data_IF_085552338743
#
_entry.id   IF_085552338743
#
_cell.length_a   1.000
_cell.length_b   1.000
_cell.length_c   1.000
_cell.angle_alpha   90.00
_cell.angle_beta   90.00
_cell.angle_gamma   90.00
#
_symmetry.space_group_name_H-M   'P 1'
#
loop_
_entity.id
_entity.type
_entity.pdbx_description
1 polymer ?
#
# COMPACT_ATOMS: atom_id res chain seq x y z
N UNK A 1 14.29 -15.07 38.99
CA UNK A 1 14.33 -13.90 37.76
C UNK A 1 13.47 -14.27 36.87
N UNK A 2 11.44 -13.90 36.43
CA UNK A 2 11.41 -14.51 35.07
C UNK A 2 11.57 -13.09 34.30
N UNK A 3 11.98 -13.87 33.07
CA UNK A 3 12.60 -12.48 31.75
C UNK A 3 11.50 -11.84 31.74
N UNK A 4 11.92 -11.10 31.19
CA UNK A 4 10.79 -9.98 30.57
C UNK A 4 10.26 -10.66 29.48
N UNK A 5 8.56 -10.48 29.57
CA UNK A 5 8.05 -11.09 28.71
C UNK A 5 7.96 -10.36 27.66
N UNK A 6 8.94 -10.56 26.12
CA UNK A 6 8.92 -9.87 25.02
C UNK A 6 7.75 -9.64 24.63
N UNK A 7 7.22 -8.38 24.04
CA UNK A 7 5.92 -8.07 23.39
C UNK A 7 6.01 -8.65 22.21
N UNK A 8 4.53 -10.00 22.13
CA UNK A 8 4.49 -10.38 20.83
C UNK A 8 3.59 -9.90 20.08
N UNK A 9 3.69 -10.07 18.67
CA UNK A 9 2.84 -9.30 17.78
C UNK A 9 1.89 -10.56 16.79
N UNK A 10 0.46 -10.38 16.52
CA UNK A 10 -0.12 -11.17 15.47
C UNK A 10 0.05 -10.58 13.87
N UNK A 11 0.09 -11.63 12.83
CA UNK A 11 0.03 -10.80 11.61
C UNK A 11 -0.94 -11.98 11.23
N UNK A 12 -1.89 -11.84 10.48
CA UNK A 12 -2.92 -12.96 9.33
C UNK A 12 -2.28 -12.86 8.15
N UNK A 13 -2.19 -13.86 7.82
CA UNK A 13 -1.92 -14.00 6.29
C UNK A 13 -2.69 -14.60 5.56
N UNK A 14 -3.02 -14.47 3.81
CA UNK A 14 -3.76 -14.06 3.16
C UNK A 14 -4.81 -15.62 2.98
N UNK A 15 -3.86 -16.96 3.69
CA UNK A 15 -4.62 -17.85 3.85
C UNK A 15 -5.15 -18.33 4.64
N UNK A 16 -5.43 -17.07 6.04
CA UNK A 16 -5.95 -16.94 7.02
C UNK A 16 -4.91 -17.77 8.20
N UNK A 17 -3.58 -17.91 8.13
CA UNK A 17 -2.68 -18.99 8.76
C UNK A 17 -2.63 -17.16 9.58
N UNK A 18 -2.23 -16.70 11.16
CA UNK A 18 -2.24 -16.21 12.24
C UNK A 18 -1.17 -16.51 12.70
N UNK A 19 0.31 -15.58 12.44
CA UNK A 19 1.82 -16.03 13.23
C UNK A 19 1.94 -14.76 14.23
N UNK A 20 1.98 -15.39 14.88
CA UNK A 20 2.91 -14.84 16.27
C UNK A 20 4.04 -14.42 16.35
N UNK A 21 4.60 -13.50 16.31
CA UNK A 21 6.28 -13.21 16.04
C UNK A 21 6.65 -11.98 17.43
N UNK A 22 7.90 -12.18 17.75
CA UNK A 22 8.62 -10.90 18.65
C UNK A 22 9.29 -9.63 17.72
N UNK A 23 9.55 -8.53 18.21
CA UNK A 23 10.60 -7.39 17.07
C UNK A 23 11.51 -8.21 16.93
N UNK A 24 11.99 -9.69 17.56
CA UNK A 24 13.71 -10.16 17.00
C UNK A 24 13.18 -11.38 16.03
N UNK A 25 12.11 -11.44 15.48
CA UNK A 25 11.66 -12.10 14.69
C UNK A 25 11.51 -11.56 13.44
N UNK A 26 11.15 -10.19 13.36
CA UNK A 26 11.48 -8.70 12.26
C UNK A 26 12.99 -8.88 11.79
N UNK A 27 13.17 -8.96 10.41
CA UNK A 27 14.63 -8.68 9.69
C UNK A 27 14.76 -7.41 9.64
N UNK A 28 15.60 -6.45 9.29
CA UNK A 28 16.15 -5.17 8.77
C UNK A 28 15.59 -5.32 7.25
N UNK A 29 14.41 -4.41 6.78
CA UNK A 29 13.74 -4.47 5.50
C UNK A 29 15.09 -4.78 4.25
N UNK A 30 14.88 -5.32 3.29
CA UNK A 30 15.79 -5.51 2.24
C UNK A 30 15.49 -4.03 1.21
N UNK A 31 16.69 -4.04 0.32
CA UNK A 31 16.04 -2.82 -0.59
C UNK A 31 15.80 -3.36 -1.45
N UNK A 32 14.52 -2.90 -2.00
CA UNK A 32 13.32 -3.22 -3.23
C UNK A 32 13.85 -1.95 -3.99
N UNK A 33 14.37 -2.75 -5.84
CA UNK A 33 14.43 -2.17 -6.43
C UNK A 33 13.59 -2.65 -7.15
N UNK A 34 12.84 -2.74 -8.00
CA UNK A 34 12.08 -2.55 -9.55
C UNK A 34 12.21 -2.00 -10.88
N UNK A 35 13.44 -1.26 -10.81
CA UNK A 35 13.35 0.34 -11.99
C UNK A 35 13.69 -0.87 -13.09
N UNK A 36 14.51 -2.04 -13.22
CA UNK A 36 14.72 -2.73 -14.11
C UNK A 36 13.97 -3.69 -14.44
N UNK A 37 13.37 -4.20 -13.54
CA UNK A 37 12.63 -5.35 -13.56
C UNK A 37 11.23 -5.38 -12.84
N UNK A 38 9.86 -4.86 -13.36
CA UNK A 38 8.86 -4.42 -13.42
C UNK A 38 8.31 -6.00 -12.65
N UNK A 39 8.02 -6.83 -13.33
CA UNK A 39 7.67 -8.03 -13.59
C UNK A 39 7.54 -8.46 -12.38
N UNK A 40 8.89 -8.70 -11.61
CA UNK A 40 9.50 -9.21 -9.86
C UNK A 40 8.38 -8.63 -9.04
N UNK A 41 7.87 -7.75 -9.10
CA UNK A 41 6.77 -6.97 -7.75
C UNK A 41 5.49 -7.87 -8.07
N UNK A 42 4.45 -7.77 -8.79
CA UNK A 42 3.64 -8.62 -8.78
C UNK A 42 3.45 -10.14 -8.06
N UNK A 43 4.39 -10.77 -8.15
CA UNK A 43 4.83 -12.22 -7.68
C UNK A 43 4.53 -11.86 -6.01
N UNK A 44 5.42 -10.82 -5.53
CA UNK A 44 5.83 -10.47 -4.37
C UNK A 44 4.92 -10.11 -3.46
N UNK A 45 4.25 -9.02 -4.46
CA UNK A 45 3.14 -8.12 -3.37
C UNK A 45 1.94 -8.64 -2.56
N UNK A 46 1.59 -9.76 -3.15
CA UNK A 46 0.20 -9.90 -2.40
C UNK A 46 0.10 -11.91 -2.09
N UNK A 47 0.36 -12.11 -0.83
CA UNK A 47 0.00 -13.58 -0.61
C UNK A 47 -1.79 -14.37 -1.21
N UNK A 48 -2.54 -13.04 -1.53
CA UNK A 48 -4.21 -13.55 -1.97
C UNK A 48 -4.13 -13.70 -3.71
N UNK A 49 -3.02 -13.15 -4.02
CA UNK A 49 -2.75 -13.46 -5.40
C UNK A 49 -3.15 -14.54 -6.28
N UNK A 50 -3.28 -15.18 -7.80
CA UNK A 50 -2.77 -15.99 -8.09
C UNK A 50 -1.58 -15.84 -8.76
N UNK A 51 -0.59 -14.49 -8.60
CA UNK A 51 0.94 -14.59 -9.06
C UNK A 51 1.47 -14.72 -7.70
N UNK A 52 1.12 -14.82 -6.66
CA UNK A 52 2.09 -15.23 -5.60
C UNK A 52 3.24 -16.67 -5.71
N UNK A 53 4.26 -16.08 -5.40
CA UNK A 53 5.58 -16.85 -5.62
C UNK A 53 6.43 -16.78 -4.27
N UNK A 54 6.11 -17.66 -3.27
CA UNK A 54 6.48 -17.64 -1.99
C UNK A 54 7.85 -17.72 -2.07
N UNK A 55 8.50 -18.43 -2.88
CA UNK A 55 9.94 -18.89 -3.34
C UNK A 55 10.55 -17.13 -3.50
N UNK A 56 10.15 -16.12 -4.02
CA UNK A 56 10.38 -14.88 -4.26
C UNK A 56 10.20 -14.09 -3.22
N UNK A 57 9.68 -14.10 -2.15
CA UNK A 57 9.57 -13.50 -0.72
C UNK A 57 10.71 -12.88 -0.38
N UNK A 58 11.04 -11.71 0.00
CA UNK A 58 12.01 -10.93 0.40
C UNK A 58 13.10 -11.60 1.87
N UNK A 59 11.94 -12.15 2.53
CA UNK A 59 12.40 -12.83 3.63
C UNK A 59 10.76 -14.00 4.32
N UNK A 60 11.13 -14.91 5.45
CA UNK A 60 10.28 -15.31 6.14
C UNK A 60 10.08 -15.54 7.48
N UNK A 61 9.15 -15.25 8.11
CA UNK A 61 9.17 -15.26 9.11
C UNK A 61 8.42 -16.96 9.87
N UNK A 62 9.45 -17.64 11.12
CA UNK A 62 8.83 -18.88 11.45
C UNK A 62 8.97 -19.59 10.52
N UNK A 63 9.70 -19.79 9.05
CA UNK A 63 8.99 -20.62 7.94
C UNK A 63 7.73 -19.95 7.20
N UNK A 64 7.47 -18.73 7.15
CA UNK A 64 6.01 -18.33 6.64
C UNK A 64 6.81 -17.22 5.63
N UNK A 65 6.79 -17.41 4.58
CA UNK A 65 7.06 -16.22 3.44
C UNK A 65 6.39 -15.11 3.67
N UNK A 66 6.84 -13.50 3.98
CA UNK A 66 6.20 -12.59 4.14
C UNK A 66 6.12 -11.96 2.72
N UNK A 67 4.71 -11.65 2.12
CA UNK A 67 4.07 -10.85 1.15
C UNK A 67 4.08 -9.13 1.34
N UNK A 68 4.71 -8.60 0.88
CA UNK A 68 5.08 -7.31 0.88
C UNK A 68 3.61 -6.42 1.21
N UNK A 69 2.36 -7.09 0.69
CA UNK A 69 0.99 -5.99 1.75
C UNK A 69 1.40 -6.45 2.98
N UNK A 70 1.78 -7.10 3.89
CA UNK A 70 1.53 -7.66 5.30
C UNK A 70 3.29 -6.82 5.40
N UNK A 71 3.87 -5.52 5.07
CA UNK A 71 4.69 -5.43 5.76
C UNK A 71 4.61 -3.96 6.61
N UNK A 72 3.43 -3.47 6.49
CA UNK A 72 3.10 -2.15 7.03
C UNK A 72 2.65 -2.64 8.46
N UNK A 73 2.17 -3.64 8.54
CA UNK A 73 1.62 -4.54 9.67
C UNK A 73 3.03 -4.61 10.45
N UNK A 74 3.44 -5.54 10.21
CA UNK A 74 4.62 -6.21 10.30
C UNK A 74 5.61 -5.14 11.45
N UNK A 75 6.14 -4.32 10.24
CA UNK A 75 6.94 -3.17 10.58
C UNK A 75 6.30 -2.35 11.57
N UNK A 76 5.06 -2.44 11.99
CA UNK A 76 4.32 -1.31 13.00
C UNK A 76 5.24 -1.09 14.50
N UNK A 77 5.62 -2.48 14.75
CA UNK A 77 6.73 -2.91 15.81
C UNK A 77 8.09 -1.86 15.73
N UNK A 78 8.19 -1.39 14.46
CA UNK A 78 10.17 -0.88 14.18
C UNK A 78 9.21 0.10 13.63
N UNK A 79 8.82 1.39 14.28
CA UNK A 79 8.54 2.77 13.98
C UNK A 79 9.83 3.33 12.70
N UNK A 80 11.05 3.42 13.25
CA UNK A 80 12.09 3.90 12.54
C UNK A 80 12.30 3.32 11.44
N UNK A 81 12.50 2.32 11.17
CA UNK A 81 12.35 1.50 10.19
C UNK A 81 11.18 1.74 8.71
N UNK A 82 9.82 1.28 9.88
CA UNK A 82 8.78 1.50 9.02
C UNK A 82 9.10 3.08 8.13
N UNK A 83 8.91 3.93 8.72
CA UNK A 83 9.66 5.32 8.23
C UNK A 83 10.52 5.92 6.81
N UNK A 84 11.27 5.04 6.74
CA UNK A 84 12.43 5.13 5.53
C UNK A 84 11.82 3.83 4.93
N UNK A 85 10.96 2.76 5.18
CA UNK A 85 10.50 1.96 4.11
C UNK A 85 9.02 2.36 3.48
N UNK A 86 8.09 3.42 4.39
CA UNK A 86 6.96 3.64 3.97
C UNK A 86 6.71 4.33 2.34
N UNK A 87 7.47 4.98 2.06
CA UNK A 87 7.55 5.94 0.51
C UNK A 87 7.39 4.55 -0.45
N UNK A 88 8.86 3.81 -0.16
CA UNK A 88 8.79 3.03 -1.25
C UNK A 88 7.89 1.71 -1.38
N UNK A 89 7.37 1.25 -0.28
CA UNK A 89 6.35 0.63 -0.50
C UNK A 89 4.89 1.04 -0.81
N UNK A 90 4.71 2.34 -0.48
CA UNK A 90 3.64 2.73 -1.06
C UNK A 90 3.39 3.05 -2.54
N UNK A 91 4.85 3.52 -3.17
CA UNK A 91 5.00 2.92 -4.78
C UNK A 91 4.97 1.80 -5.38
N UNK A 92 5.34 0.52 -4.86
CA UNK A 92 5.26 -0.54 -5.03
C UNK A 92 3.87 -1.57 -4.67
N UNK A 93 3.07 -0.70 -4.49
CA UNK A 93 1.22 -1.09 -3.82
C UNK A 93 1.16 -0.02 -4.62
N UNK A 94 1.16 1.02 -4.90
CA UNK A 94 0.03 1.92 -6.26
C UNK A 94 0.29 1.23 -7.83
N UNK A 95 1.84 0.40 -7.99
CA UNK A 95 1.95 -0.39 -9.26
C UNK A 95 1.21 -1.71 -9.30
N UNK A 96 1.46 -2.48 -8.28
CA UNK A 96 1.10 -3.96 -7.83
C UNK A 96 -0.39 -3.71 -7.81
N UNK A 97 -1.36 -3.18 -7.21
CA UNK A 97 -2.63 -3.09 -6.94
C UNK A 97 -3.30 -3.02 -8.60
N UNK A 98 -2.70 -1.88 -9.36
CA UNK A 98 -2.94 -1.54 -11.12
C UNK A 98 -2.31 -2.69 -11.84
N UNK A 99 -1.54 -3.34 -12.10
CA UNK A 99 -1.11 -4.41 -12.27
C UNK A 99 -2.17 -5.70 -12.25
N UNK A 100 -2.36 -6.11 -10.79
CA UNK A 100 -3.38 -7.13 -10.46
C UNK A 100 -4.66 -7.02 -10.75
N UNK A 101 -5.15 -5.43 -10.71
CA UNK A 101 -6.30 -4.95 -11.11
C UNK A 101 -6.34 -5.38 -13.17
N UNK A 102 -5.45 -5.64 -13.40
CA UNK A 102 -5.11 -5.98 -14.92
C UNK A 102 -5.08 -7.19 -15.18
N UNK A 103 -4.35 -7.38 -16.33
CA UNK A 103 -4.23 -8.04 -17.16
C UNK A 103 -2.36 -7.32 -17.89
N UNK A 104 -1.38 -8.82 -17.86
CA UNK A 104 -0.02 -8.24 -18.43
C UNK A 104 0.38 -7.53 -19.62
N UNK A 105 -0.89 -8.36 -20.60
CA UNK A 105 -1.27 -7.60 -21.71
C UNK A 105 -2.20 -6.27 -21.43
N UNK A 106 -3.12 -5.86 -21.00
CA UNK A 106 -3.66 -4.93 -20.61
C UNK A 106 -2.57 -3.67 -20.33
N UNK A 107 -1.67 -3.70 -18.82
CA UNK A 107 -0.83 -2.79 -18.19
C UNK A 107 0.08 -2.61 -19.13
N UNK A 108 0.78 -3.67 -20.64
CA UNK A 108 1.71 -2.92 -21.28
C UNK A 108 1.46 -1.95 -22.01
N UNK A 109 -0.29 -2.18 -22.86
CA UNK A 109 -0.87 -1.48 -24.00
C UNK A 109 -1.52 -0.78 -23.17
N UNK A 110 -1.33 -0.55 -22.13
CA UNK A 110 -1.82 0.91 -20.72
C UNK A 110 -0.43 1.98 -20.91
N UNK A 111 0.98 1.45 -20.85
CA UNK A 111 2.01 1.84 -20.21
C UNK A 111 3.34 1.48 -21.55
N UNK A 112 2.82 1.64 -22.73
CA UNK A 112 3.45 1.63 -23.81
C UNK A 112 3.23 3.45 -24.73
N UNK A 113 4.64 3.44 -24.96
CA UNK A 113 4.61 4.72 -25.45
C UNK A 113 4.16 4.37 -26.96
N UNK A 114 3.88 5.51 -27.59
CA UNK A 114 3.62 6.03 -28.87
C UNK A 114 4.79 5.41 -29.82
N UNK A 115 5.98 4.74 -29.49
CA UNK A 115 7.05 4.37 -30.34
C UNK A 115 7.10 2.70 -30.50
N UNK A 116 6.08 2.21 -29.43
CA UNK A 116 6.22 0.75 -29.08
C UNK A 116 6.89 0.54 -27.79
N UNK A 117 7.52 1.67 -27.50
CA UNK A 117 8.28 1.35 -25.89
C UNK A 117 7.85 1.61 -24.56
N UNK A 118 8.15 0.45 -23.70
CA UNK A 118 7.19 0.35 -22.48
C UNK A 118 8.00 1.68 -21.86
N UNK A 119 7.07 1.93 -21.05
CA UNK A 119 7.40 3.34 -20.12
C UNK A 119 8.08 2.51 -18.93
N UNK A 120 9.26 3.42 -18.31
CA UNK A 120 10.22 3.51 -17.21
C UNK A 120 9.34 3.03 -15.85
N UNK A 121 9.48 2.17 -14.45
CA UNK A 121 9.19 2.49 -13.49
C UNK A 121 8.95 3.79 -13.08
N UNK A 122 9.00 4.33 -13.27
CA UNK A 122 9.01 6.03 -12.39
C UNK A 122 8.27 7.30 -13.73
N UNK A 123 8.05 6.50 -14.63
CA UNK A 123 7.19 7.11 -15.72
C UNK A 123 5.90 6.42 -15.14
N UNK A 124 5.82 4.80 -15.04
CA UNK A 124 4.68 4.59 -14.68
C UNK A 124 3.92 4.97 -13.54
N UNK A 125 4.52 4.99 -12.40
CA UNK A 125 4.18 5.93 -11.22
C UNK A 125 4.00 6.93 -11.00
N UNK A 126 4.38 7.76 -11.92
CA UNK A 126 4.02 9.15 -12.03
C UNK A 126 2.93 9.67 -12.54
N UNK A 127 2.54 8.48 -13.69
CA UNK A 127 1.22 8.63 -14.33
C UNK A 127 0.09 8.17 -13.39
N UNK A 128 0.13 7.05 -12.91
CA UNK A 128 -0.43 6.82 -11.34
C UNK A 128 -1.17 7.36 -10.67
N UNK A 129 -0.07 8.29 -10.16
CA UNK A 129 0.20 9.27 -9.25
C UNK A 129 -0.83 10.57 -9.39
N UNK A 130 -0.50 11.27 -10.62
CA UNK A 130 -0.94 12.01 -11.47
C UNK A 130 -2.63 11.62 -11.52
N UNK A 131 -2.95 10.33 -12.14
CA UNK A 131 -4.24 9.72 -11.92
C UNK A 131 -4.94 9.95 -10.93
N UNK A 132 -4.51 9.57 -9.89
CA UNK A 132 -5.13 9.22 -8.40
C UNK A 132 -5.28 10.86 -7.92
N UNK A 133 -4.24 11.42 -8.10
CA UNK A 133 -4.92 12.95 -7.79
C UNK A 133 -6.16 13.40 -8.57
N UNK A 134 -5.95 13.31 -10.08
CA UNK A 134 -7.19 13.91 -10.37
C UNK A 134 -8.38 13.39 -10.03
N UNK A 135 -8.45 12.10 -9.78
CA UNK A 135 -9.58 11.47 -9.22
C UNK A 135 -10.41 12.11 -7.78
N UNK A 136 -9.25 11.75 -7.10
CA UNK A 136 -9.36 12.14 -5.74
C UNK A 136 -9.44 13.71 -6.28
N UNK A 137 -9.41 14.38 -6.68
CA UNK A 137 -9.80 16.32 -6.95
C UNK A 137 -11.26 16.12 -7.42
N UNK A 138 -11.34 15.26 -8.54
CA UNK A 138 -13.36 15.41 -8.82
C UNK A 138 -14.09 14.46 -7.53
N UNK A 139 -13.43 13.59 -6.97
CA UNK A 139 -14.10 13.31 -5.90
C UNK A 139 -14.53 14.25 -5.06
N UNK A 140 -13.46 14.72 -4.20
CA UNK A 140 -13.81 15.62 -3.46
C UNK A 140 -14.29 16.44 -3.60
N UNK A 141 -14.32 17.13 -5.40
CA UNK A 141 -15.54 18.29 -5.59
C UNK A 141 -16.84 17.57 -5.71
N UNK A 142 -16.95 16.17 -6.29
CA UNK A 142 -18.46 15.65 -5.72
C UNK A 142 -18.90 15.37 -4.85
N UNK A 143 -17.69 15.46 -3.58
CA UNK A 143 -18.45 14.87 -2.20
C UNK A 143 -18.90 16.88 -1.79
N UNK A 144 -18.54 17.62 -2.62
CA UNK A 144 -19.45 19.28 -2.03
C UNK A 144 -20.87 19.89 -2.29
N UNK A 145 -21.15 18.26 -3.65
CA UNK A 145 -22.27 18.66 -3.90
C UNK A 145 -23.43 18.54 -2.93
N UNK A 146 -23.63 17.18 -2.82
CA UNK A 146 -24.64 16.34 -1.63
C UNK A 146 -24.79 16.97 -0.56
N UNK A 147 -23.19 17.40 0.41
CA UNK A 147 -23.06 17.61 1.72
C UNK A 147 -23.45 18.98 1.90
N UNK A 148 -22.74 20.05 0.70
CA UNK A 148 -23.21 21.14 0.77
C UNK A 148 -22.49 21.90 2.02
N UNK A 149 -23.49 22.56 2.80
CA UNK A 149 -23.30 23.14 4.49
C UNK A 149 -23.08 22.34 5.41
N UNK A 150 -23.48 20.86 5.49
CA UNK A 150 -22.92 20.06 6.00
C UNK A 150 -21.85 19.53 5.85
N UNK A 151 -21.17 20.07 4.80
CA UNK A 151 -19.56 18.68 4.68
C UNK A 151 -18.34 19.64 5.82
N UNK A 152 -18.60 20.30 6.26
CA UNK A 152 -17.65 20.94 7.64
C UNK A 152 -18.22 19.64 8.63
N UNK A 153 -19.16 19.29 8.60
CA UNK A 153 -19.37 18.25 9.99
C UNK A 153 -19.79 16.36 9.45
N UNK A 154 -19.42 16.28 8.29
CA UNK A 154 -18.85 14.78 7.69
C UNK A 154 -17.32 14.69 7.18
N UNK A 155 -17.43 15.75 7.02
CA UNK A 155 -15.46 15.72 6.53
C UNK A 155 -14.52 15.79 7.52
N UNK A 156 -14.80 15.31 8.84
CA UNK A 156 -13.57 15.88 9.48
C UNK A 156 -12.86 14.51 10.19
N UNK A 157 -11.53 14.59 11.09
CA UNK A 157 -10.90 14.22 11.88
C UNK A 157 -10.69 14.81 13.00
N UNK A 158 -10.39 13.84 14.14
CA UNK A 158 -9.81 14.47 15.62
C UNK A 158 -8.59 14.27 15.60
N UNK A 159 -7.94 15.57 16.13
CA UNK A 159 -6.25 15.35 16.32
C UNK A 159 -6.09 15.98 17.94
N UNK A 160 -5.76 15.58 18.53
CA UNK A 160 -5.03 15.50 20.02
C UNK A 160 -6.29 16.46 20.47
N UNK A 161 -7.44 15.69 20.47
CA UNK A 161 -9.07 15.78 21.11
C UNK A 161 -9.54 17.07 20.35
N UNK A 162 -9.21 17.47 19.28
CA UNK A 162 -9.95 18.54 18.41
C UNK A 162 -10.45 18.13 17.28
N UNK A 163 -11.52 18.53 16.99
CA UNK A 163 -12.54 18.54 15.59
C UNK A 163 -12.03 18.86 14.41
N UNK A 164 -11.22 18.47 13.21
CA UNK A 164 -10.81 19.41 12.50
C UNK A 164 -11.22 19.14 11.09
N UNK A 165 -11.84 20.08 9.98
CA UNK A 165 -12.12 19.47 8.69
C UNK A 165 -11.15 19.43 8.24
N UNK A 166 -11.69 18.07 7.16
CA UNK A 166 -10.48 17.97 5.89
C UNK A 166 -10.58 18.54 4.67
N UNK A 167 -9.44 19.12 4.29
CA UNK A 167 -8.81 19.94 3.50
C UNK A 167 -7.83 18.60 1.78
N UNK A 168 -7.71 17.46 2.30
CA UNK A 168 -7.05 16.59 1.02
C UNK A 168 -7.97 16.32 0.42
N UNK A 169 -7.76 16.52 -0.45
CA UNK A 169 -8.69 15.26 -1.77
C UNK A 169 -8.82 14.39 -1.45
N UNK A 170 -7.57 13.26 -1.18
CA UNK A 170 -7.73 12.07 -0.95
C UNK A 170 -8.06 11.50 0.03
N UNK A 171 -8.25 12.63 1.06
CA UNK A 171 -8.91 12.27 2.46
C UNK A 171 -10.09 12.44 2.54
N UNK A 172 -10.69 13.15 1.69
CA UNK A 172 -11.99 13.81 1.54
C UNK A 172 -12.70 12.98 0.34
N UNK A 173 -11.95 12.58 -0.83
CA UNK A 173 -12.30 11.40 -1.48
C UNK A 173 -12.54 9.76 -0.80
N UNK A 174 -11.35 9.64 -0.11
CA UNK A 174 -11.48 7.94 0.70
C UNK A 174 -12.70 7.94 1.78
N UNK A 175 -12.82 9.14 2.55
CA UNK A 175 -14.42 9.43 3.07
C UNK A 175 -15.69 9.09 2.38
N UNK A 176 -15.78 9.93 1.72
CA UNK A 176 -16.90 10.28 0.64
C UNK A 176 -17.24 8.44 -0.01
N UNK A 177 -16.20 7.76 -0.28
CA UNK A 177 -16.46 6.64 -0.81
C UNK A 177 -16.69 5.41 0.49
N UNK A 178 -16.60 5.96 1.72
CA UNK A 178 -16.96 5.25 2.90
C UNK A 178 -18.41 5.57 3.66
N UNK A 179 -18.97 6.37 2.69
CA UNK A 179 -20.31 6.84 3.32
C UNK A 179 -21.53 6.83 2.28
N UNK A 180 -20.94 6.15 0.95
CA UNK A 180 -22.06 5.57 0.09
C UNK A 180 -21.75 3.77 0.22
#
# INVERSE_FOLDING_TARGET
MPAPSSKSFTLTLGNSTRLSFTIDDVPEPPFLSFAKDLESLPPIWSDMSPLWEPSKAPFSIRGHPIALVHWRELYHCKPRQWNGLKERWHECKMIAEHWLGTTPALFWAEFTNPKGERLSYTAILSELQRRSKEQNTKAAEAAHAPYGSNFSDQFTYVKHGKTHVLSQPSAIAKQFRNME
#
